data_IF_594415516590
#
_entry.id   IF_594415516590
#
_cell.length_a   1.000
_cell.length_b   1.000
_cell.length_c   1.000
_cell.angle_alpha   90.00
_cell.angle_beta   90.00
_cell.angle_gamma   90.00
#
_symmetry.space_group_name_H-M   'P 1'
#
loop_
_entity.id
_entity.type
_entity.pdbx_description
1 polymer ?
#
# COMPACT_ATOMS: atom_id res chain seq x y z
N UNK A 1 -39.43 35.40 -35.55
CA UNK A 1 -40.34 34.21 -36.10
C UNK A 1 -39.67 33.10 -34.75
N UNK A 2 -40.81 32.48 -33.93
CA UNK A 2 -40.60 31.58 -33.62
C UNK A 2 -40.08 31.70 -32.05
N UNK A 3 -40.56 32.31 -31.30
CA UNK A 3 -41.69 31.74 -30.16
C UNK A 3 -42.08 30.51 -29.64
N UNK A 4 -41.91 30.44 -28.32
CA UNK A 4 -42.39 29.66 -27.42
C UNK A 4 -41.49 29.03 -26.18
N UNK A 5 -42.25 29.17 -24.84
CA UNK A 5 -43.34 29.52 -23.99
C UNK A 5 -42.95 28.72 -22.84
N UNK A 6 -43.28 29.58 -21.76
CA UNK A 6 -43.68 29.31 -20.32
C UNK A 6 -43.04 28.78 -19.39
N UNK A 7 -42.09 28.92 -18.07
CA UNK A 7 -43.20 28.96 -16.83
C UNK A 7 -42.80 27.64 -16.39
N UNK A 8 -42.59 27.49 -14.95
CA UNK A 8 -43.22 27.82 -13.71
C UNK A 8 -42.15 27.52 -12.82
N UNK A 9 -41.80 28.23 -11.29
CA UNK A 9 -41.53 28.11 -10.48
C UNK A 9 -42.56 27.41 -9.42
N UNK A 10 -42.55 27.18 -8.06
CA UNK A 10 -41.48 26.84 -7.11
C UNK A 10 -41.33 25.61 -6.27
N UNK A 11 -40.86 25.66 -5.08
CA UNK A 11 -40.78 24.85 -3.27
C UNK A 11 -39.52 23.98 -3.73
N UNK A 12 -38.89 24.92 -2.52
CA UNK A 12 -39.02 24.61 -0.59
C UNK A 12 -39.91 22.70 -0.26
N UNK A 13 -38.34 22.57 0.56
CA UNK A 13 -39.02 21.74 1.56
C UNK A 13 -37.80 21.14 2.38
N UNK A 14 -37.83 21.63 3.53
CA UNK A 14 -37.61 21.34 4.79
C UNK A 14 -36.28 20.68 5.24
N UNK A 15 -35.27 21.19 6.22
CA UNK A 15 -34.82 20.72 7.07
C UNK A 15 -35.51 19.61 7.96
N UNK A 16 -34.44 18.63 8.16
CA UNK A 16 -35.00 17.26 9.17
C UNK A 16 -34.11 17.49 10.05
N UNK A 17 -34.26 17.95 11.18
CA UNK A 17 -33.13 17.81 12.48
C UNK A 17 -34.20 17.06 13.23
N UNK A 18 -33.29 15.72 13.23
CA UNK A 18 -33.15 14.66 14.28
C UNK A 18 -32.30 14.25 15.48
N UNK A 19 -33.10 14.79 16.56
CA UNK A 19 -32.94 14.53 18.21
C UNK A 19 -33.05 13.13 18.63
N UNK A 20 -32.50 12.18 18.87
CA UNK A 20 -32.34 11.21 19.83
C UNK A 20 -31.87 10.42 20.41
N UNK A 21 -31.50 10.07 21.55
CA UNK A 21 -31.68 10.34 22.84
C UNK A 21 -30.96 9.16 24.04
N UNK A 22 -30.20 9.65 24.84
CA UNK A 22 -29.60 8.93 25.70
C UNK A 22 -30.30 8.32 26.40
N UNK A 23 -29.79 6.64 26.59
CA UNK A 23 -29.95 5.39 27.59
C UNK A 23 -28.50 4.67 28.20
N UNK A 24 -28.38 5.03 28.94
CA UNK A 24 -27.20 4.61 29.85
C UNK A 24 -28.03 3.18 30.66
N UNK A 25 -27.47 2.00 30.42
CA UNK A 25 -27.77 0.77 31.47
C UNK A 25 -26.72 0.35 32.08
N UNK A 26 -25.93 0.43 32.92
CA UNK A 26 -24.97 -0.09 33.84
C UNK A 26 -25.72 -1.75 34.19
N UNK A 27 -25.03 -2.73 34.10
CA UNK A 27 -25.45 -3.93 35.22
C UNK A 27 -24.08 -4.36 34.91
N UNK A 28 -23.40 -4.76 36.21
CA UNK A 28 -22.57 -5.55 36.83
C UNK A 28 -22.70 -6.80 36.63
N UNK A 29 -21.91 -7.99 36.75
CA UNK A 29 -21.52 -9.37 37.34
C UNK A 29 -20.29 -10.04 37.33
N UNK A 30 -19.79 -10.82 37.99
CA UNK A 30 -18.59 -11.46 37.89
C UNK A 30 -18.23 -13.19 37.57
N UNK A 31 -17.29 -13.43 37.46
CA UNK A 31 -16.84 -13.92 37.99
C UNK A 31 -16.41 -15.28 36.59
N UNK A 32 -15.04 -15.89 36.78
CA UNK A 32 -14.72 -17.41 35.90
C UNK A 32 -13.34 -17.17 35.56
N UNK A 33 -12.42 -17.71 36.47
CA UNK A 33 -11.07 -18.48 36.67
C UNK A 33 -10.40 -18.01 35.76
N UNK A 34 -9.05 -17.82 35.98
CA UNK A 34 -7.34 -17.71 35.80
C UNK A 34 -6.88 -18.89 35.31
N UNK A 35 -6.01 -19.09 33.90
CA UNK A 35 -5.92 -20.03 33.61
C UNK A 35 -4.66 -20.00 33.93
N UNK A 36 -3.81 -21.09 34.24
CA UNK A 36 -2.62 -21.20 35.02
C UNK A 36 -1.41 -21.17 34.22
N UNK A 37 -0.68 -20.22 34.88
CA UNK A 37 0.56 -19.23 34.19
C UNK A 37 1.96 -20.68 33.72
N UNK A 38 1.97 -20.27 32.71
CA UNK A 38 3.37 -20.70 31.70
C UNK A 38 4.58 -20.73 32.11
N UNK A 39 5.10 -22.39 32.93
CA UNK A 39 6.53 -22.79 33.35
C UNK A 39 6.92 -21.87 32.29
N UNK A 40 8.18 -21.08 33.14
CA UNK A 40 9.52 -20.42 32.13
C UNK A 40 10.29 -21.53 31.89
N UNK A 41 10.05 -21.24 30.50
CA UNK A 41 11.39 -22.20 29.46
C UNK A 41 12.51 -21.79 29.98
N UNK A 42 13.91 -23.03 30.51
CA UNK A 42 14.89 -22.98 30.71
C UNK A 42 15.81 -21.90 29.38
N UNK A 43 16.68 -20.80 30.07
CA UNK A 43 17.25 -19.88 29.76
C UNK A 43 18.32 -20.89 28.43
N UNK A 44 18.31 -20.85 27.46
CA UNK A 44 19.70 -21.26 26.42
C UNK A 44 20.72 -20.44 26.86
N UNK A 45 21.63 -21.87 27.18
CA UNK A 45 23.17 -21.71 27.86
C UNK A 45 23.56 -20.96 26.72
N UNK A 46 24.51 -19.83 27.07
CA UNK A 46 25.45 -18.90 26.10
C UNK A 46 26.55 -19.79 26.08
N UNK A 47 27.05 -20.34 25.18
CA UNK A 47 28.50 -21.01 25.09
C UNK A 47 28.84 -19.77 24.02
N UNK A 48 29.91 -19.30 25.14
CA UNK A 48 30.90 -17.91 24.69
C UNK A 48 32.32 -18.90 23.99
N UNK A 49 31.81 -18.40 22.83
CA UNK A 49 33.18 -18.13 21.84
C UNK A 49 34.54 -17.37 21.76
N UNK A 50 35.88 -18.30 22.03
CA UNK A 50 36.80 -17.37 22.59
C UNK A 50 37.15 -16.04 21.42
N UNK A 51 37.61 -15.16 22.73
CA UNK A 51 38.31 -13.87 22.24
C UNK A 51 39.10 -14.14 20.84
N UNK A 52 39.17 -13.38 19.21
CA UNK A 52 39.90 -13.91 18.71
C UNK A 52 41.16 -12.63 19.57
N UNK A 53 42.21 -12.94 19.18
CA UNK A 53 42.94 -12.27 19.85
C UNK A 53 43.72 -10.88 19.14
N UNK A 54 44.40 -9.63 19.58
CA UNK A 54 45.29 -8.70 18.16
C UNK A 54 45.92 -8.96 17.47
N UNK A 55 46.01 -9.05 16.70
CA UNK A 55 46.86 -8.50 15.42
C UNK A 55 46.78 -7.22 14.64
N UNK A 56 47.93 -6.76 14.92
CA UNK A 56 48.62 -5.36 14.90
C UNK A 56 48.85 -5.66 13.33
N UNK A 57 48.07 -4.63 12.11
CA UNK A 57 48.56 -4.87 11.21
C UNK A 57 48.71 -3.41 10.55
N UNK A 58 50.07 -3.18 10.16
CA UNK A 58 50.87 -2.22 9.31
C UNK A 58 49.52 -1.40 8.22
N UNK A 59 49.81 0.26 8.88
CA UNK A 59 49.35 1.18 8.00
C UNK A 59 50.06 0.82 6.56
N UNK A 60 48.78 1.01 5.64
CA UNK A 60 48.76 0.76 3.64
C UNK A 60 48.01 1.65 3.36
N UNK A 61 48.72 2.44 2.37
CA UNK A 61 48.46 3.58 1.73
C UNK A 61 47.44 3.00 0.34
N UNK A 62 46.10 4.00 0.37
CA UNK A 62 45.42 3.97 -1.31
C UNK A 62 44.37 2.69 -1.15
N UNK A 63 43.42 3.03 -1.06
CA UNK A 63 42.35 2.69 -1.96
C UNK A 63 40.85 3.10 -2.06
N UNK A 64 39.74 3.31 -3.03
CA UNK A 64 38.62 4.52 -2.77
C UNK A 64 37.70 3.89 -1.97
N UNK A 65 37.46 4.07 -1.07
CA UNK A 65 36.17 4.19 0.05
C UNK A 65 34.87 3.71 -0.68
N UNK A 66 34.69 2.39 -0.91
CA UNK A 66 33.54 1.73 -1.06
C UNK A 66 32.04 2.87 -0.26
N UNK A 67 31.90 3.58 -0.69
CA UNK A 67 30.75 4.13 0.04
C UNK A 67 29.38 3.32 0.60
N UNK A 68 29.23 3.27 1.45
CA UNK A 68 28.15 2.47 1.95
C UNK A 68 26.57 3.13 1.38
N UNK A 69 25.96 2.91 0.40
CA UNK A 69 25.03 3.56 -0.08
C UNK A 69 23.59 3.34 1.24
N UNK A 70 23.16 5.31 1.15
CA UNK A 70 22.08 5.31 2.26
C UNK A 70 22.86 5.12 3.45
N UNK A 71 24.11 5.47 3.43
CA UNK A 71 24.25 5.99 5.00
C UNK A 71 24.08 7.68 5.43
N UNK A 72 24.37 7.96 7.02
CA UNK A 72 24.19 9.24 7.56
C UNK A 72 24.88 9.59 7.04
N UNK A 73 24.94 10.92 6.91
CA UNK A 73 25.94 11.99 5.96
C UNK A 73 26.02 12.80 7.36
N UNK A 74 26.84 13.95 6.55
CA UNK A 74 27.04 15.32 7.65
C UNK A 74 26.23 16.18 7.33
N UNK A 75 25.16 16.48 7.82
CA UNK A 75 24.56 17.63 6.96
C UNK A 75 25.08 19.06 7.88
N UNK A 76 24.98 19.56 6.51
CA UNK A 76 25.46 21.34 6.69
C UNK A 76 24.33 22.03 7.53
N UNK A 77 24.83 23.08 8.04
CA UNK A 77 24.10 24.24 8.46
C UNK A 77 23.37 24.57 7.87
N UNK A 78 23.50 24.68 6.71
CA UNK A 78 22.58 25.69 5.36
C UNK A 78 21.67 24.64 5.26
N UNK A 79 21.53 23.13 5.64
CA UNK A 79 20.04 22.51 5.46
C UNK A 79 19.58 22.36 6.49
N UNK A 80 18.43 22.96 6.62
CA UNK A 80 17.05 22.94 7.60
C UNK A 80 16.48 21.68 7.50
N UNK A 81 16.15 21.35 6.38
CA UNK A 81 15.44 19.92 6.55
C UNK A 81 15.50 19.90 5.36
N UNK A 82 15.13 17.69 4.97
CA UNK A 82 15.02 17.69 3.73
C UNK A 82 13.41 16.37 3.97
N UNK A 83 12.21 16.69 2.91
CA UNK A 83 11.29 15.62 3.24
C UNK A 83 11.22 15.07 1.60
N UNK A 84 10.15 14.30 1.95
CA UNK A 84 10.11 13.46 0.88
C UNK A 84 8.52 13.91 0.41
N UNK A 85 8.01 14.28 -0.85
CA UNK A 85 6.61 14.81 -1.49
C UNK A 85 5.82 13.78 -2.50
N UNK A 86 4.59 13.88 -2.39
CA UNK A 86 4.11 13.37 -3.63
C UNK A 86 4.17 14.40 -4.77
N UNK A 87 4.42 15.97 -4.83
CA UNK A 87 3.82 16.47 -5.19
C UNK A 87 4.63 17.91 -5.01
N UNK A 88 5.14 18.85 -5.77
CA UNK A 88 5.70 20.45 -5.16
C UNK A 88 4.95 21.42 -5.81
N UNK A 89 4.55 22.75 -4.83
CA UNK A 89 3.80 23.62 -5.77
C UNK A 89 4.06 25.19 -5.73
N UNK A 90 3.74 25.96 -6.32
CA UNK A 90 4.39 27.15 -6.21
C UNK A 90 5.85 27.38 -6.77
N UNK A 91 6.35 29.11 -6.93
CA UNK A 91 7.33 29.06 -7.33
C UNK A 91 8.97 29.01 -6.17
N UNK A 92 8.15 28.61 -4.87
CA UNK A 92 9.62 27.82 -3.88
C UNK A 92 8.71 26.21 -3.89
N UNK A 93 8.68 25.86 -4.26
CA UNK A 93 8.19 24.26 -4.31
C UNK A 93 8.09 23.95 -3.19
N UNK A 94 6.91 23.74 -2.45
CA UNK A 94 6.37 24.05 -1.22
C UNK A 94 5.62 22.26 -1.20
N UNK A 95 6.05 21.21 -0.29
CA UNK A 95 5.86 19.80 -0.37
C UNK A 95 4.65 19.94 -0.26
N UNK A 96 3.62 19.10 -1.16
CA UNK A 96 2.31 18.47 -1.17
C UNK A 96 2.21 17.41 -0.75
N UNK A 97 1.22 16.73 0.31
CA UNK A 97 1.57 15.46 0.46
C UNK A 97 2.57 14.84 0.67
N UNK A 98 3.40 15.03 1.95
CA UNK A 98 4.66 14.86 2.21
C UNK A 98 4.22 13.14 2.86
N UNK A 99 5.19 12.60 2.40
CA UNK A 99 5.26 10.97 2.92
C UNK A 99 6.52 9.99 2.54
N UNK A 100 6.75 9.08 3.10
CA UNK A 100 7.71 8.43 2.93
C UNK A 100 7.86 6.92 2.66
N UNK A 101 6.20 6.89 2.09
CA UNK A 101 5.14 5.70 1.93
C UNK A 101 4.76 6.02 0.50
N UNK A 102 5.03 5.81 -0.59
CA UNK A 102 4.71 6.03 -1.81
C UNK A 102 3.81 4.63 -2.63
N UNK A 103 3.00 5.20 -3.33
CA UNK A 103 1.82 4.03 -4.35
C UNK A 103 2.73 3.48 -5.20
N UNK A 104 2.58 2.56 -6.09
CA UNK A 104 3.13 2.10 -7.53
C UNK A 104 3.21 2.93 -8.18
N UNK A 105 1.95 3.12 -8.29
CA UNK A 105 1.57 4.27 -9.68
C UNK A 105 1.64 5.64 -9.87
N UNK A 106 2.23 6.33 -8.47
CA UNK A 106 3.04 7.39 -8.58
C UNK A 106 3.47 7.99 -9.58
N UNK A 107 3.38 8.90 -10.55
CA UNK A 107 4.09 9.12 -11.60
C UNK A 107 5.52 9.83 -11.21
N UNK A 108 5.42 11.03 -10.00
CA UNK A 108 7.04 11.64 -9.87
C UNK A 108 6.84 11.62 -8.37
N UNK A 109 8.02 11.25 -7.86
CA UNK A 109 8.51 11.23 -6.74
C UNK A 109 9.10 12.66 -5.99
N UNK A 110 9.22 13.60 -5.13
CA UNK A 110 9.56 15.11 -4.45
C UNK A 110 10.87 14.82 -3.27
N UNK A 111 11.99 15.24 -3.63
CA UNK A 111 13.25 15.18 -2.09
C UNK A 111 13.10 16.62 -2.66
N UNK A 112 12.20 17.18 -1.15
CA UNK A 112 12.69 18.51 -0.69
C UNK A 112 13.36 19.00 0.12
N UNK A 113 14.49 19.77 -0.29
CA UNK A 113 15.30 20.56 0.70
C UNK A 113 15.45 21.99 1.18
N UNK A 114 15.12 22.73 2.49
CA UNK A 114 14.99 23.53 3.06
C UNK A 114 16.03 23.99 3.10
N UNK A 115 16.51 24.79 1.95
CA UNK A 115 17.73 25.82 2.37
C UNK A 115 17.75 26.91 3.53
N UNK A 116 18.60 27.13 4.52
CA UNK A 116 18.45 28.52 5.07
C UNK A 116 20.11 29.29 5.12
N UNK A 117 20.09 30.06 4.66
CA UNK A 117 21.52 31.13 4.12
C UNK A 117 22.30 30.50 3.43
N UNK A 118 21.62 29.58 2.69
CA UNK A 118 22.96 28.52 2.08
C UNK A 118 23.97 29.39 1.03
N UNK A 119 25.17 28.97 1.15
CA UNK A 119 26.30 30.04 0.44
C UNK A 119 25.84 30.00 -1.45
N UNK A 120 26.50 30.89 -2.06
CA UNK A 120 26.81 31.38 -3.27
C UNK A 120 27.39 29.89 -3.67
N UNK A 121 27.11 29.58 -5.38
CA UNK A 121 27.24 28.93 -5.86
C UNK A 121 27.76 27.40 -5.51
N UNK A 122 26.69 27.01 -4.63
CA UNK A 122 26.48 25.55 -3.61
C UNK A 122 26.29 24.64 -4.92
N UNK A 123 26.50 23.53 -4.61
CA UNK A 123 26.23 22.48 -5.70
C UNK A 123 25.48 21.36 -4.62
N UNK A 124 23.88 21.53 -4.93
CA UNK A 124 22.99 20.60 -4.21
C UNK A 124 23.12 19.27 -5.52
N UNK A 125 22.96 17.92 -4.66
CA UNK A 125 22.83 16.89 -5.66
C UNK A 125 21.90 16.36 -4.64
N UNK A 126 20.88 15.04 -5.44
CA UNK A 126 20.42 14.30 -5.38
C UNK A 126 20.28 12.64 -6.14
N UNK A 127 20.76 11.32 -5.24
CA UNK A 127 21.19 10.41 -5.80
C UNK A 127 20.17 9.24 -5.64
N UNK A 128 19.26 8.91 -6.57
CA UNK A 128 17.85 8.12 -6.09
C UNK A 128 18.09 6.41 -6.30
N UNK A 129 18.10 5.72 -5.28
CA UNK A 129 18.53 4.39 -5.19
C UNK A 129 17.41 3.48 -4.82
N UNK A 130 17.09 2.16 -5.81
CA UNK A 130 16.65 0.89 -5.24
C UNK A 130 17.31 0.10 -4.19
N UNK A 131 16.62 0.01 -2.82
CA UNK A 131 17.64 -0.70 -2.44
C UNK A 131 17.42 -2.14 -2.08
N UNK A 132 15.66 -2.42 -2.13
CA UNK A 132 15.48 -3.54 -1.99
C UNK A 132 14.06 -4.00 -3.03
N UNK A 133 13.91 -4.72 -3.87
CA UNK A 133 12.29 -5.16 -4.30
C UNK A 133 12.52 -6.56 -5.06
N UNK A 134 11.18 -7.28 -4.73
CA UNK A 134 11.26 -8.51 -4.84
C UNK A 134 11.29 -8.11 -6.66
N UNK A 135 12.75 -9.22 -7.09
CA UNK A 135 12.98 -9.43 -8.53
C UNK A 135 13.67 -8.68 -9.22
N UNK A 136 14.55 -7.62 -8.38
CA UNK A 136 15.41 -6.64 -8.52
C UNK A 136 16.43 -6.71 -7.79
N UNK A 137 16.93 -6.12 -8.61
CA UNK A 137 19.23 -5.94 -7.79
C UNK A 137 19.00 -4.65 -7.44
N UNK A 138 19.39 -4.24 -5.82
CA UNK A 138 19.85 -3.07 -5.53
C UNK A 138 20.93 -2.18 -6.57
N UNK A 139 19.97 -0.99 -6.98
CA UNK A 139 20.36 -0.12 -8.34
C UNK A 139 20.48 1.43 -7.66
N UNK A 140 21.70 2.15 -8.74
CA UNK A 140 20.92 3.52 -8.57
C UNK A 140 20.23 3.90 -9.43
N UNK A 141 18.98 4.56 -9.34
CA UNK A 141 17.67 4.96 -10.44
C UNK A 141 18.41 6.42 -11.19
N UNK A 142 18.78 7.31 -10.61
CA UNK A 142 18.79 8.24 -11.42
C UNK A 142 20.04 9.40 -10.27
N UNK A 143 20.09 9.89 -10.95
CA UNK A 143 21.17 11.29 -10.36
C UNK A 143 20.70 12.76 -10.91
N UNK A 144 20.84 13.81 -10.22
CA UNK A 144 20.70 14.70 -10.62
C UNK A 144 21.57 16.03 -9.75
N UNK A 145 22.15 16.94 -10.29
CA UNK A 145 22.76 18.36 -9.59
C UNK A 145 22.25 19.26 -9.99
N UNK A 146 22.20 20.38 -8.94
CA UNK A 146 21.55 21.65 -9.34
C UNK A 146 22.68 22.85 -8.59
N UNK A 147 22.92 23.80 -9.37
CA UNK A 147 23.73 25.02 -8.53
C UNK A 147 22.67 25.78 -8.19
N UNK A 148 22.75 26.46 -7.02
CA UNK A 148 22.30 27.66 -6.50
C UNK A 148 23.59 28.65 -6.19
N UNK A 149 23.16 29.29 -7.49
CA UNK A 149 24.13 30.56 -7.49
C UNK A 149 23.67 31.65 -6.73
N UNK A 150 23.00 32.01 -6.94
CA UNK A 150 22.69 33.11 -5.62
C UNK A 150 22.86 32.61 -3.98
N UNK A 151 22.68 31.91 -3.78
CA UNK A 151 22.65 31.18 -2.10
C UNK A 151 21.09 31.56 -1.48
N UNK A 152 21.21 32.06 -0.19
CA UNK A 152 20.11 32.01 0.50
C UNK A 152 19.07 31.04 0.83
N UNK A 153 17.85 31.64 1.02
CA UNK A 153 16.68 30.50 1.86
C UNK A 153 15.99 30.39 0.79
N UNK A 154 15.67 29.16 0.72
CA UNK A 154 14.70 28.73 -0.35
C UNK A 154 14.72 27.25 -0.29
N UNK A 155 13.30 26.53 -0.82
CA UNK A 155 13.54 24.91 -0.92
C UNK A 155 14.20 24.67 -2.57
N UNK A 156 14.41 23.83 -2.49
CA UNK A 156 15.16 22.94 -3.98
C UNK A 156 14.03 21.72 -3.88
N UNK A 157 13.56 21.32 -5.29
CA UNK A 157 13.07 20.22 -5.32
C UNK A 157 14.42 19.70 -6.28
N UNK A 158 14.13 18.18 -5.47
CA UNK A 158 14.83 16.86 -7.11
C UNK A 158 13.69 16.01 -7.12
N UNK A 159 13.20 16.41 -8.69
CA UNK A 159 11.98 15.21 -8.84
C UNK A 159 12.37 14.26 -9.54
N UNK A 160 11.82 12.93 -9.22
CA UNK A 160 12.05 11.37 -9.75
C UNK A 160 11.19 10.99 -10.76
N UNK A 161 11.26 11.07 -12.17
CA UNK A 161 10.01 10.64 -12.93
C UNK A 161 10.04 9.39 -13.06
N UNK A 162 8.70 8.72 -12.75
CA UNK A 162 8.76 7.11 -13.34
C UNK A 162 9.16 7.10 -15.04
N UNK A 163 9.52 5.66 -15.57
CA UNK A 163 9.64 5.59 -16.85
C UNK A 163 8.93 4.60 -17.11
N UNK A 164 8.49 3.41 -15.99
CA UNK A 164 7.87 2.30 -15.94
C UNK A 164 6.38 3.27 -15.32
N UNK A 165 5.44 2.11 -15.84
CA UNK A 165 3.76 2.10 -15.58
C UNK A 165 3.69 2.47 -13.90
N UNK A 166 4.80 1.37 -13.56
CA UNK A 166 4.69 0.96 -11.86
C UNK A 166 5.57 1.31 -11.18
N UNK A 167 6.27 1.84 -10.19
CA UNK A 167 7.61 1.79 -9.17
C UNK A 167 7.38 -0.20 -8.94
N UNK A 168 8.29 -0.59 -8.45
CA UNK A 168 8.29 -1.90 -7.61
C UNK A 168 8.34 -1.47 -6.29
N UNK A 169 6.95 -2.56 -5.56
CA UNK A 169 6.96 -2.84 -4.17
C UNK A 169 8.62 -2.74 -3.36
N UNK A 170 8.66 -1.97 -2.60
CA UNK A 170 10.27 -2.15 -2.07
C UNK A 170 10.61 -0.68 -1.01
N UNK A 171 11.78 -1.06 -0.81
CA UNK A 171 12.62 -0.06 -0.31
C UNK A 171 13.72 0.26 -0.96
N UNK A 172 13.64 1.90 -1.15
CA UNK A 172 14.18 3.00 -1.40
C UNK A 172 14.55 3.99 -0.58
N UNK A 173 15.71 4.73 -1.43
CA UNK A 173 16.46 5.56 -0.64
C UNK A 173 16.82 6.69 -1.68
N UNK A 174 17.02 8.05 -1.24
CA UNK A 174 17.75 9.27 -1.94
C UNK A 174 18.50 9.71 -1.07
N UNK A 175 19.75 9.85 -1.43
CA UNK A 175 21.28 10.81 -0.84
C UNK A 175 21.04 12.05 -1.20
N UNK A 176 21.39 12.74 -0.32
CA UNK A 176 21.49 14.55 -0.71
C UNK A 176 22.94 14.66 -0.51
N UNK A 177 23.68 15.20 -1.12
CA UNK A 177 25.21 16.01 -1.80
C UNK A 177 24.96 17.37 -1.37
N UNK A 178 26.06 18.06 -0.99
CA UNK A 178 26.38 19.21 -0.71
C UNK A 178 27.49 19.38 -1.44
N UNK A 179 28.26 19.81 -2.35
CA UNK A 179 29.68 20.03 -3.03
C UNK A 179 30.00 18.74 -2.84
N UNK A 180 29.62 17.87 -3.64
CA UNK A 180 29.76 16.35 -3.50
C UNK A 180 30.36 15.60 -2.27
N UNK A 181 29.63 16.23 -1.26
CA UNK A 181 29.73 15.88 -0.01
C UNK A 181 28.24 15.26 0.49
N UNK A 182 28.48 13.75 0.87
CA UNK A 182 27.23 13.11 1.59
C UNK A 182 26.40 14.01 2.37
N UNK A 183 25.52 14.84 2.44
CA UNK A 183 24.99 15.50 3.73
C UNK A 183 23.86 14.83 4.16
N UNK A 184 23.14 13.76 3.84
CA UNK A 184 22.23 13.10 4.28
C UNK A 184 21.64 11.70 3.44
N UNK A 185 20.83 10.92 4.03
CA UNK A 185 19.96 10.15 3.22
C UNK A 185 18.74 10.20 3.66
N UNK A 186 17.85 9.92 2.75
CA UNK A 186 16.14 9.80 3.55
C UNK A 186 15.76 8.43 2.52
N UNK A 187 15.12 7.56 3.50
CA UNK A 187 14.63 5.84 2.56
C UNK A 187 13.18 6.18 2.69
N UNK A 188 12.84 5.37 2.09
CA UNK A 188 11.39 5.63 1.88
C UNK A 188 10.48 4.06 0.94
N UNK A 189 9.18 3.81 1.19
CA UNK A 189 8.99 2.48 0.76
C UNK A 189 8.29 3.06 -0.17
N UNK A 190 7.95 2.05 -1.64
CA UNK A 190 6.84 1.80 -2.14
C UNK A 190 6.24 0.77 -1.71
N UNK A 191 5.48 1.16 -1.27
CA UNK A 191 4.63 0.43 -0.87
C UNK A 191 3.60 -0.47 -1.64
N UNK A 192 2.87 -1.76 -1.84
CA UNK A 192 2.06 -2.22 -2.44
C UNK A 192 0.72 -1.43 -1.88
N UNK A 193 0.45 -0.49 -2.55
CA UNK A 193 -0.43 0.49 -1.87
C UNK A 193 -1.52 0.06 -1.31
N UNK A 194 -2.48 0.75 -0.86
CA UNK A 194 -3.90 0.93 -0.06
C UNK A 194 -4.00 2.03 -1.18
N UNK A 195 -4.34 1.26 -2.79
CA UNK A 195 -4.87 2.17 -3.35
C UNK A 195 -6.09 2.64 -3.18
N UNK A 196 -6.66 4.01 -3.36
CA UNK A 196 -7.86 4.55 -2.91
C UNK A 196 -8.45 3.95 -4.69
N UNK A 197 -8.36 2.70 -4.96
CA UNK A 197 -9.14 1.86 -5.62
C UNK A 197 -10.17 1.48 -4.49
N UNK A 198 -10.99 2.23 -3.80
CA UNK A 198 -12.28 1.70 -3.46
C UNK A 198 -13.03 1.46 -4.49
N UNK A 199 -13.22 -0.01 -4.24
CA UNK A 199 -14.34 -0.98 -4.85
C UNK A 199 -13.99 -0.45 -6.54
N UNK A 200 -13.68 0.25 -6.90
CA UNK A 200 -13.88 0.74 -8.33
C UNK A 200 -13.17 -0.32 -9.26
N UNK A 201 -11.75 -1.02 -9.12
CA UNK A 201 -11.40 -2.21 -9.79
C UNK A 201 -12.37 -3.23 -9.96
N UNK A 202 -13.15 -3.05 -8.99
CA UNK A 202 -13.96 -4.59 -9.12
C UNK A 202 -15.07 -3.99 -9.96
N UNK A 203 -15.84 -4.35 -11.69
CA UNK A 203 -16.57 -4.20 -12.52
C UNK A 203 -17.60 -4.95 -12.14
N UNK A 204 -17.58 -6.23 -11.74
CA UNK A 204 -18.94 -7.09 -11.80
C UNK A 204 -18.42 -8.30 -10.58
N UNK A 205 -19.20 -8.90 -9.58
CA UNK A 205 -19.56 -10.07 -8.86
C UNK A 205 -20.37 -10.82 -9.39
N UNK A 206 -20.29 -11.99 -9.80
CA UNK A 206 -21.03 -13.21 -10.35
C UNK A 206 -21.02 -14.19 -9.42
N UNK A 207 -21.87 -15.03 -9.10
CA UNK A 207 -21.97 -15.90 -8.80
C UNK A 207 -22.56 -17.12 -9.38
N UNK A 208 -21.92 -18.31 -9.96
CA UNK A 208 -22.27 -19.07 -10.86
C UNK A 208 -22.03 -20.78 -10.25
N UNK A 209 -22.84 -21.74 -11.08
CA UNK A 209 -22.22 -22.92 -11.17
C UNK A 209 -21.10 -23.25 -11.58
N UNK A 210 -20.46 -23.16 -12.72
CA UNK A 210 -19.04 -23.21 -13.09
C UNK A 210 -18.73 -21.81 -13.75
N UNK A 211 -17.36 -22.44 -14.52
CA UNK A 211 -16.45 -21.04 -15.15
C UNK A 211 -16.12 -21.69 -16.02
N UNK A 212 -15.50 -20.37 -17.18
CA UNK A 212 -14.92 -21.06 -18.20
C UNK A 212 -13.40 -21.35 -17.87
N UNK A 213 -13.26 -23.10 -18.13
CA UNK A 213 -11.54 -23.02 -17.10
C UNK A 213 -10.36 -21.88 -18.10
N UNK A 214 -10.44 -21.47 -18.79
CA UNK A 214 -9.18 -20.42 -19.23
C UNK A 214 -9.66 -18.87 -19.03
N UNK A 215 -10.63 -18.65 -19.11
CA UNK A 215 -11.20 -17.49 -18.85
C UNK A 215 -11.82 -17.12 -17.54
N UNK A 216 -12.40 -17.52 -16.84
CA UNK A 216 -13.61 -17.93 -15.39
C UNK A 216 -14.33 -17.13 -15.83
N UNK A 217 -14.94 -16.81 -17.09
CA UNK A 217 -16.41 -16.06 -17.17
C UNK A 217 -17.06 -17.14 -16.93
N UNK A 218 -18.38 -16.68 -16.03
CA UNK A 218 -19.19 -17.25 -15.34
C UNK A 218 -20.19 -17.99 -16.13
N UNK A 219 -20.68 -19.49 -15.99
CA UNK A 219 -21.41 -20.22 -16.48
C UNK A 219 -22.54 -20.69 -15.79
N UNK A 220 -23.62 -20.37 -15.86
CA UNK A 220 -25.21 -20.31 -14.91
C UNK A 220 -24.97 -19.80 -13.91
N UNK A 221 -25.28 -18.78 -14.37
CA UNK A 221 -25.48 -17.57 -13.12
C UNK A 221 -26.68 -17.98 -12.20
N UNK A 222 -26.40 -17.92 -10.58
CA UNK A 222 -27.39 -18.47 -9.96
C UNK A 222 -27.24 -17.79 -8.49
N UNK A 223 -27.88 -17.49 -7.76
CA UNK A 223 -27.91 -17.22 -6.03
C UNK A 223 -28.69 -18.35 -5.37
N UNK A 224 -28.65 -19.31 -6.23
CA UNK A 224 -29.57 -20.74 -5.38
C UNK A 224 -28.68 -21.98 -5.98
N UNK A 225 -28.09 -23.13 -5.13
CA UNK A 225 -27.17 -23.98 -5.36
C UNK A 225 -27.81 -25.34 -4.90
N UNK A 226 -27.44 -26.37 -5.56
CA UNK A 226 -28.08 -27.44 -4.97
C UNK A 226 -26.74 -27.63 -3.38
N UNK A 227 -27.01 -28.75 -2.29
CA UNK A 227 -26.66 -29.38 -1.75
C UNK A 227 -25.15 -29.98 -1.94
N UNK A 228 -25.42 -30.73 -3.53
CA UNK A 228 -24.58 -31.96 -4.20
C UNK A 228 -24.05 -30.84 -4.72
N UNK A 229 -24.07 -29.69 -5.07
CA UNK A 229 -23.56 -28.76 -6.47
C UNK A 229 -21.74 -29.02 -6.13
N UNK A 230 -21.15 -29.22 -7.03
CA UNK A 230 -19.47 -29.80 -7.15
C UNK A 230 -18.41 -28.72 -6.74
N UNK A 231 -19.01 -27.75 -6.80
CA UNK A 231 -18.31 -26.35 -6.24
C UNK A 231 -19.56 -25.16 -6.50
N UNK A 232 -19.41 -24.00 -5.48
CA UNK A 232 -20.07 -22.82 -6.04
C UNK A 232 -18.98 -21.97 -6.17
N UNK A 233 -18.97 -21.00 -7.25
CA UNK A 233 -17.99 -19.68 -8.04
C UNK A 233 -18.37 -18.36 -7.15
N UNK A 234 -17.61 -17.45 -7.17
CA UNK A 234 -17.71 -16.26 -7.12
C UNK A 234 -16.54 -15.80 -7.74
N UNK A 235 -17.49 -15.08 -8.96
CA UNK A 235 -16.41 -14.66 -10.12
C UNK A 235 -16.30 -13.42 -10.16
N UNK A 236 -15.21 -12.99 -10.02
CA UNK A 236 -15.14 -11.16 -9.86
C UNK A 236 -14.37 -11.09 -11.16
N UNK A 237 -15.39 -9.77 -11.81
CA UNK A 237 -14.50 -9.16 -12.89
C UNK A 237 -13.76 -8.19 -12.61
N UNK A 238 -12.19 -7.98 -12.62
CA UNK A 238 -11.44 -6.44 -12.69
C UNK A 238 -11.18 -5.75 -13.86
N UNK A 239 -11.44 -4.88 -13.80
CA UNK A 239 -10.68 -3.56 -14.77
C UNK A 239 -9.70 -2.45 -14.00
N UNK A 240 -8.90 -2.48 -15.20
CA UNK A 240 -7.83 -1.85 -14.92
C UNK A 240 -7.06 -2.08 -13.73
N UNK A 241 -7.24 -3.30 -12.96
CA UNK A 241 -6.42 -3.17 -12.12
C UNK A 241 -4.98 -2.70 -12.00
N UNK A 242 -4.48 -1.95 -10.82
CA UNK A 242 -3.09 -1.74 -10.85
C UNK A 242 -2.27 -3.37 -10.63
N UNK A 243 -0.75 -3.01 -10.69
CA UNK A 243 -0.10 -4.20 -10.68
C UNK A 243 0.15 -4.20 -8.88
N UNK A 244 0.54 -6.03 -8.79
CA UNK A 244 -0.23 -6.14 -7.32
C UNK A 244 -1.15 -6.19 -6.94
N UNK A 245 -2.11 -5.79 -7.73
CA UNK A 245 -3.24 -5.98 -6.88
C UNK A 245 -3.95 -6.88 -6.10
N UNK A 246 -3.88 -7.27 -4.74
CA UNK A 246 -4.43 -8.59 -4.09
C UNK A 246 -5.58 -8.30 -3.72
N UNK A 247 -6.54 -9.92 -4.18
CA UNK A 247 -7.69 -10.12 -3.94
C UNK A 247 -7.83 -11.28 -3.23
N UNK A 248 -9.10 -11.22 -2.13
CA UNK A 248 -9.45 -12.05 -1.27
C UNK A 248 -10.73 -11.78 -1.20
N UNK A 249 -11.37 -13.70 -0.93
CA UNK A 249 -12.61 -13.54 -0.40
C UNK A 249 -12.97 -14.03 0.75
N UNK A 250 -14.16 -13.90 1.31
CA UNK A 250 -14.28 -14.79 2.86
C UNK A 250 -15.81 -15.05 2.66
N UNK A 251 -15.67 -16.15 2.97
CA UNK A 251 -17.02 -17.44 2.71
C UNK A 251 -17.73 -17.31 4.09
N UNK A 252 -19.15 -17.18 4.20
CA UNK A 252 -19.92 -17.50 5.74
C UNK A 252 -20.89 -18.34 5.04
N UNK A 253 -20.24 -20.11 5.28
CA UNK A 253 -21.17 -20.74 5.35
C UNK A 253 -22.68 -20.72 6.93
N UNK A 254 -23.66 -21.15 6.56
CA UNK A 254 -24.33 -20.87 7.58
C UNK A 254 -24.36 -22.04 8.93
N UNK A 255 -23.88 -21.47 10.43
CA UNK A 255 -23.24 -22.16 11.63
C UNK A 255 -22.12 -23.12 11.45
N UNK A 256 -21.16 -22.44 10.41
CA UNK A 256 -19.63 -22.84 10.50
C UNK A 256 -18.89 -21.37 10.57
N UNK A 257 -17.66 -21.80 11.12
CA UNK A 257 -16.63 -20.65 10.82
C UNK A 257 -16.54 -20.50 9.39
N UNK A 258 -15.77 -18.88 8.88
CA UNK A 258 -15.50 -18.28 8.11
C UNK A 258 -14.30 -18.93 7.43
N UNK A 259 -14.27 -19.31 5.77
CA UNK A 259 -13.11 -18.97 5.02
C UNK A 259 -13.04 -18.24 4.78
N UNK A 260 -11.15 -18.14 4.72
CA UNK A 260 -10.36 -16.74 3.90
C UNK A 260 -9.98 -17.87 3.19
N UNK A 261 -10.31 -17.04 1.79
CA UNK A 261 -9.25 -17.24 0.45
C UNK A 261 -8.57 -16.17 -0.29
N UNK A 262 -7.03 -15.87 -0.64
CA UNK A 262 -6.51 -15.24 -0.94
C UNK A 262 -5.72 -15.78 -2.22
N UNK A 263 -5.88 -14.84 -3.61
CA UNK A 263 -5.24 -14.88 -5.08
C UNK A 263 -3.90 -14.45 -4.75
N UNK A 264 -2.52 -15.01 -5.68
CA UNK A 264 -1.84 -14.37 -5.82
C UNK A 264 -2.14 -12.77 -6.28
N UNK A 265 -1.19 -12.12 -6.45
CA UNK A 265 -1.06 -10.78 -6.41
C UNK A 265 -1.41 -10.08 -8.43
N UNK A 266 -2.59 -9.20 -8.78
CA UNK A 266 -3.01 -9.99 -10.15
C UNK A 266 -3.07 -8.33 -10.71
N UNK A 267 -2.89 -7.73 -11.75
CA UNK A 267 -3.50 -6.81 -12.67
C UNK A 267 -4.27 -6.56 -13.88
N UNK A 268 -4.63 -5.61 -14.22
CA UNK A 268 -5.11 -5.56 -16.08
C UNK A 268 -6.80 -5.74 -15.93
N UNK A 269 -7.33 -6.01 -16.63
CA UNK A 269 -8.96 -6.09 -16.77
C UNK A 269 -9.00 -7.89 -17.30
N UNK A 270 -9.46 -8.37 -16.28
CA UNK A 270 -10.23 -10.07 -16.56
C UNK A 270 -11.30 -10.56 -15.46
N UNK A 271 -11.27 -11.84 -15.88
CA UNK A 271 -11.99 -12.15 -14.33
C UNK A 271 -11.33 -13.32 -13.76
N UNK A 272 -11.67 -13.41 -12.53
CA UNK A 272 -10.92 -14.03 -11.89
C UNK A 272 -12.06 -15.03 -10.54
N UNK A 273 -11.75 -16.74 -10.54
CA UNK A 273 -12.70 -17.33 -9.65
C UNK A 273 -12.07 -17.72 -8.46
N UNK A 274 -13.19 -17.38 -7.23
CA UNK A 274 -13.32 -17.62 -5.76
C UNK A 274 -13.97 -19.17 -5.79
N UNK A 275 -13.33 -19.86 -6.00
CA UNK A 275 -13.71 -21.46 -5.86
C UNK A 275 -14.14 -22.14 -4.23
N UNK A 276 -15.66 -22.33 -4.21
CA UNK A 276 -15.61 -22.75 -2.70
C UNK A 276 -16.10 -24.20 -3.25
N UNK A 277 -15.72 -25.58 -2.38
CA UNK A 277 -15.77 -26.58 -2.50
C UNK A 277 -16.66 -27.28 -1.61
N UNK A 278 -17.40 -28.59 -1.77
CA UNK A 278 -18.30 -28.87 -0.57
C UNK A 278 -17.16 -29.65 0.36
N UNK A 279 -17.81 -29.83 1.58
CA UNK A 279 -17.28 -30.91 2.73
C UNK A 279 -18.00 -32.45 1.87
N UNK A 280 -17.14 -33.53 2.44
CA UNK A 280 -17.86 -34.78 1.86
C UNK A 280 -19.26 -35.33 2.21
N UNK A 281 -20.27 -34.82 3.27
CA UNK A 281 -21.21 -34.85 2.74
C UNK A 281 -22.29 -33.47 2.33
N UNK A 282 -21.42 -32.83 1.33
CA UNK A 282 -22.00 -31.81 0.99
C UNK A 282 -22.40 -30.73 1.27
N UNK A 283 -22.83 -29.55 0.92
CA UNK A 283 -23.23 -28.23 1.33
C UNK A 283 -24.17 -27.72 2.04
N UNK A 284 -23.73 -27.53 3.92
CA UNK A 284 -25.03 -27.25 4.66
C UNK A 284 -25.95 -26.58 4.14
N UNK A 285 -27.41 -26.50 4.48
CA UNK A 285 -28.36 -25.94 3.78
C UNK A 285 -28.16 -24.43 4.22
N UNK A 286 -29.19 -23.63 4.00
CA UNK A 286 -29.43 -22.11 4.25
C UNK A 286 -28.69 -21.15 3.45
N UNK A 287 -28.44 -20.05 4.30
CA UNK A 287 -28.51 -18.60 3.90
C UNK A 287 -26.65 -18.51 3.85
N UNK A 288 -26.15 -18.27 2.53
CA UNK A 288 -24.19 -17.91 2.36
C UNK A 288 -24.56 -16.47 2.31
N UNK A 289 -22.92 -16.04 3.17
CA UNK A 289 -22.40 -14.58 2.51
C UNK A 289 -21.21 -14.74 1.95
N UNK A 290 -20.46 -14.46 0.56
CA UNK A 290 -19.54 -14.33 0.46
C UNK A 290 -18.95 -12.71 0.51
N UNK A 291 -17.83 -12.19 0.94
CA UNK A 291 -17.38 -10.86 1.18
C UNK A 291 -16.67 -10.92 -0.02
N UNK A 292 -16.13 -9.68 -1.03
CA UNK A 292 -14.97 -10.17 -1.40
C UNK A 292 -13.82 -8.63 -0.53
N UNK A 293 -12.70 -9.23 -1.10
CA UNK A 293 -11.77 -7.75 -0.53
C UNK A 293 -10.83 -7.35 -2.07
N UNK A 294 -10.29 -5.99 -1.96
CA UNK A 294 -9.64 -5.12 -2.67
C UNK A 294 -8.51 -4.72 -1.33
N UNK A 295 -7.52 -5.21 -1.81
CA UNK A 295 -6.03 -4.98 -0.78
C UNK A 295 -6.55 -4.68 0.81
N UNK A 296 -7.11 -5.71 1.45
CA UNK A 296 -7.59 -5.78 2.59
C UNK A 296 -8.85 -4.86 2.88
N UNK A 297 -9.61 -4.24 1.54
CA UNK A 297 -10.56 -3.47 1.93
C UNK A 297 -11.85 -3.91 1.66
N UNK A 298 -13.25 -4.51 2.20
CA UNK A 298 -14.33 -4.83 2.07
C UNK A 298 -14.41 -4.16 0.74
N UNK A 299 -14.74 -4.54 -0.36
CA UNK A 299 -15.19 -3.96 -1.95
C UNK A 299 -16.46 -4.43 -1.89
N UNK A 300 -17.34 -5.63 -1.91
CA UNK A 300 -18.61 -5.90 -2.09
C UNK A 300 -19.15 -6.86 -1.16
N UNK A 301 -19.76 -7.46 -1.05
CA UNK A 301 -20.50 -8.15 -0.26
C UNK A 301 -22.33 -9.23 -1.39
N UNK A 302 -22.02 -10.57 -1.56
CA UNK A 302 -23.12 -10.97 -1.94
C UNK A 302 -23.66 -12.23 -1.10
N UNK A 303 -24.44 -12.40 -1.25
CA UNK A 303 -25.48 -13.44 -0.34
C UNK A 303 -26.48 -14.67 -1.24
N UNK A 304 -26.54 -15.97 -1.16
CA UNK A 304 -27.00 -16.59 -1.34
C UNK A 304 -27.75 -17.87 -0.92
N UNK A 305 -28.09 -18.87 -1.31
CA UNK A 305 -28.98 -19.94 -0.58
C UNK A 305 -28.24 -20.91 -0.89
N UNK A 306 -28.36 -22.60 -0.40
CA UNK A 306 -28.10 -23.80 -0.87
C UNK A 306 -29.36 -24.82 -0.33
N UNK A 307 -29.83 -25.24 -1.07
CA UNK A 307 -31.41 -25.88 -0.71
C UNK A 307 -30.87 -27.43 -1.60
#
# INVERSE_FOLDING_TARGET
MLSGRWNINPFASKTIALVLLSAVVLLSACGGDAPPTPTPAPAPTSTSLPAPTATTIVSDKTTPQTAKVCAPGETPTFISDVVLAKDAQGANYEPVGITEAFEPSQATLHAIVTLVNAPKNLQLGATWHLIQASGYKPQKIDATTIEVADGGSRNVDFTLKGTQSAWPVGSYCVEIYANDKLALAKSFTVIAGESNAGSNVIQDIVLAESVKPDTFDPINPTDTFKKNAEAIHAVVRILDAPANTQLSAKWFPPSQEPLDFALPPVDGTRWLDFRLTPPPDGFPAGEYKVEIYVNQKLADTKTFTVQ
#
